data_IF_095414993406
#
_entry.id   IF_095414993406
#
_cell.length_a   1.000
_cell.length_b   1.000
_cell.length_c   1.000
_cell.angle_alpha   90.00
_cell.angle_beta   90.00
_cell.angle_gamma   90.00
#
_symmetry.space_group_name_H-M   'P 1'
#
loop_
_entity.id
_entity.type
_entity.pdbx_description
1 polymer ?
#
# COMPACT_ATOMS: atom_id res chain seq x y z
N UNK A 1 22.34 4.95 -4.54
CA UNK A 1 21.49 4.40 -3.79
C UNK A 1 21.67 3.20 -3.02
N UNK A 2 21.45 3.25 -1.87
CA UNK A 2 21.97 1.40 -1.43
C UNK A 2 21.42 0.71 -1.45
N UNK A 3 21.65 -0.61 -0.86
CA UNK A 3 21.24 -2.08 -1.43
C UNK A 3 19.61 -1.81 -0.91
N UNK A 4 19.44 -1.23 0.38
CA UNK A 4 18.24 -1.00 1.47
C UNK A 4 17.66 -0.89 0.48
N UNK A 5 17.92 1.41 0.06
CA UNK A 5 16.64 1.81 -1.02
C UNK A 5 16.11 0.84 -2.45
N UNK A 6 17.23 -0.17 -2.86
CA UNK A 6 16.95 -0.76 -3.82
C UNK A 6 16.05 -1.90 -4.19
N UNK A 7 16.00 -2.47 -2.70
CA UNK A 7 15.52 -3.34 -1.82
C UNK A 7 13.79 -2.63 -1.88
N UNK A 8 13.88 -1.71 -1.27
CA UNK A 8 12.28 -1.22 -1.07
C UNK A 8 11.38 -0.75 -2.06
N UNK A 9 12.17 -0.17 -3.13
CA UNK A 9 12.00 0.28 -4.26
C UNK A 9 11.44 -0.68 -5.20
N UNK A 10 12.19 -2.21 -4.93
CA UNK A 10 11.36 -3.10 -5.57
C UNK A 10 10.36 -3.42 -5.53
N UNK A 11 10.01 -3.50 -3.75
CA UNK A 11 8.85 -3.74 -3.02
C UNK A 11 7.72 -2.96 -3.24
N UNK A 12 8.28 -1.79 -3.35
CA UNK A 12 7.06 -0.79 -4.10
C UNK A 12 6.08 -1.10 -5.90
N UNK A 13 7.42 -1.24 -6.30
CA UNK A 13 7.19 -2.28 -7.90
C UNK A 13 6.38 -3.13 -7.90
N UNK A 14 6.64 -4.53 -6.91
CA UNK A 14 5.63 -5.87 -7.09
C UNK A 14 4.44 -5.12 -6.32
N UNK A 15 4.21 -4.77 -5.09
CA UNK A 15 3.13 -3.91 -4.79
C UNK A 15 2.20 -3.36 -6.04
N UNK A 16 2.53 -2.49 -6.53
CA UNK A 16 2.08 -2.23 -7.79
C UNK A 16 1.80 -3.03 -8.84
N UNK A 17 2.75 -4.00 -9.54
CA UNK A 17 2.49 -4.94 -9.94
C UNK A 17 0.76 -6.06 -9.62
N UNK A 18 1.59 -6.38 -8.42
CA UNK A 18 0.46 -7.20 -7.67
C UNK A 18 -1.12 -6.66 -7.77
N UNK A 19 -0.71 -5.51 -7.24
CA UNK A 19 -2.31 -5.08 -6.98
C UNK A 19 -2.97 -5.33 -8.71
N UNK A 20 -2.57 -4.58 -9.33
CA UNK A 20 -2.91 -4.53 -10.80
C UNK A 20 -3.09 -6.37 -11.51
N UNK A 21 -2.41 -6.85 -11.13
CA UNK A 21 -2.83 -8.79 -11.39
C UNK A 21 -3.89 -8.82 -10.86
N UNK A 22 -4.49 -8.23 -9.49
CA UNK A 22 -5.33 -9.06 -7.99
C UNK A 22 -4.08 -10.39 -7.79
N UNK A 23 -3.57 -10.59 -7.40
CA UNK A 23 -2.52 -11.32 -7.34
C UNK A 23 -1.83 -11.40 -5.85
N UNK A 24 -2.69 -12.15 -5.12
CA UNK A 24 -2.70 -11.77 -3.28
C UNK A 24 -1.54 -12.80 -3.40
N UNK A 25 -1.24 -14.20 -4.02
CA UNK A 25 -0.42 -14.76 -3.34
C UNK A 25 1.16 -13.95 -3.60
N UNK A 26 0.98 -13.16 -4.44
CA UNK A 26 2.45 -12.46 -5.07
C UNK A 26 2.60 -11.20 -3.98
N UNK A 27 1.65 -10.35 -3.51
CA UNK A 27 1.38 -9.56 -2.91
C UNK A 27 1.70 -9.82 -1.62
N UNK A 28 1.27 -10.75 -0.67
CA UNK A 28 1.61 -11.16 0.52
C UNK A 28 3.11 -11.53 0.79
N UNK A 29 3.84 -12.01 -0.14
CA UNK A 29 5.06 -12.17 -0.12
C UNK A 29 5.97 -10.97 0.38
N UNK A 30 5.23 -9.80 0.31
CA UNK A 30 5.74 -8.37 0.38
C UNK A 30 5.42 -8.57 2.32
N UNK A 31 5.00 -9.14 2.54
CA UNK A 31 4.31 -8.96 4.20
C UNK A 31 5.10 -10.26 5.25
N UNK A 32 5.49 -10.14 6.44
CA UNK A 32 5.70 -10.56 7.41
C UNK A 32 4.85 -11.38 8.06
N UNK A 33 4.94 -12.53 8.04
CA UNK A 33 3.84 -13.21 8.82
C UNK A 33 2.84 -12.47 9.82
N UNK A 34 3.75 -11.61 10.59
CA UNK A 34 3.00 -11.14 12.01
C UNK A 34 2.88 -9.71 11.63
N UNK A 35 2.85 -9.27 10.63
CA UNK A 35 2.67 -8.10 10.29
C UNK A 35 1.43 -7.39 10.59
N UNK A 36 1.25 -5.92 10.56
CA UNK A 36 0.16 -5.22 11.80
C UNK A 36 0.03 -4.40 10.35
N UNK A 37 -1.37 -3.77 10.16
CA UNK A 37 -1.90 -3.31 8.89
C UNK A 37 -3.09 -2.20 10.05
N UNK A 38 -2.26 -0.98 9.79
CA UNK A 38 -3.64 0.10 10.35
C UNK A 38 -3.87 0.31 9.05
N UNK A 39 -5.14 -0.17 8.19
CA UNK A 39 -5.55 0.09 6.81
C UNK A 39 -6.91 1.58 7.38
N UNK A 40 -6.84 2.79 5.88
CA UNK A 40 -7.57 3.80 6.18
C UNK A 40 -9.17 3.20 6.35
N UNK A 41 -9.39 2.26 5.72
CA UNK A 41 -11.07 1.85 5.78
C UNK A 41 -10.88 0.45 6.48
N UNK A 42 -12.18 0.62 7.17
CA UNK A 42 -12.95 -0.83 7.42
C UNK A 42 -12.81 -0.92 9.46
N UNK A 43 -11.72 -1.51 9.69
CA UNK A 43 -11.18 -1.90 10.95
C UNK A 43 -10.51 -0.86 11.28
N UNK A 44 -9.89 -0.95 12.76
CA UNK A 44 -9.15 -0.28 13.67
C UNK A 44 -7.73 -0.52 12.80
N UNK A 45 -7.65 -2.07 13.18
CA UNK A 45 -6.52 -3.06 12.69
C UNK A 45 -6.59 -4.25 12.05
N UNK A 46 -5.48 -4.78 11.29
CA UNK A 46 -5.33 -6.09 10.90
C UNK A 46 -4.17 -7.32 11.47
N UNK A 47 -4.42 -7.72 12.29
CA UNK A 47 -3.18 -8.54 13.14
C UNK A 47 -2.49 -9.92 12.46
N UNK A 48 -1.41 -9.59 11.59
CA UNK A 48 -0.82 -11.13 10.87
C UNK A 48 -1.36 -11.00 9.45
N UNK A 49 -0.60 -11.29 8.76
CA UNK A 49 -0.77 -11.77 8.07
C UNK A 49 -1.67 -12.64 6.79
N UNK A 50 -2.28 -13.24 7.67
CA UNK A 50 -3.16 -14.58 7.14
C UNK A 50 -4.60 -13.45 7.43
N UNK A 51 -4.96 -12.40 8.33
CA UNK A 51 -6.12 -11.76 8.09
C UNK A 51 -5.88 -10.38 7.40
N UNK A 52 -4.57 -10.31 7.01
CA UNK A 52 -4.45 -9.01 6.31
C UNK A 52 -5.01 -9.78 4.80
N UNK A 53 -4.31 -10.98 4.37
CA UNK A 53 -4.79 -11.81 3.15
C UNK A 53 -6.16 -11.38 2.95
N UNK A 54 -6.94 -11.95 3.70
CA UNK A 54 -8.45 -12.49 3.74
C UNK A 54 -8.72 -10.92 3.46
N UNK A 55 -8.57 -9.59 4.00
CA UNK A 55 -8.99 -7.86 3.32
C UNK A 55 -8.67 -7.97 2.14
N UNK A 56 -7.43 -8.47 1.59
CA UNK A 56 -7.25 -7.95 0.25
C UNK A 56 -7.64 -9.01 -0.80
N UNK A 57 -7.87 -9.82 -0.27
CA UNK A 57 -8.41 -11.07 -1.54
C UNK A 57 -10.07 -10.56 -1.31
N UNK A 58 -10.54 -10.13 -0.19
CA UNK A 58 -11.99 -9.73 -0.25
C UNK A 58 -12.04 -8.44 -1.38
N UNK A 59 -11.12 -7.71 -0.76
CA UNK A 59 -10.70 -5.64 -2.35
C UNK A 59 -10.70 -6.27 -3.63
N UNK A 60 -10.08 -7.36 -3.77
CA UNK A 60 -9.98 -7.84 -5.48
C UNK A 60 -11.03 -8.58 -5.72
N UNK A 61 -11.67 -9.06 -4.89
CA UNK A 61 -13.15 -9.94 -5.59
C UNK A 61 -13.71 -8.44 -6.19
N UNK A 62 -14.14 -7.81 -5.07
CA UNK A 62 -15.10 -6.79 -4.80
C UNK A 62 -15.06 -6.19 -6.22
N UNK A 63 -13.85 -5.69 -7.09
CA UNK A 63 -13.58 -5.21 -7.98
C UNK A 63 -13.91 -5.66 -9.67
N UNK A 64 -14.49 -6.88 -9.41
CA UNK A 64 -15.08 -7.64 -10.63
C UNK A 64 -14.10 -7.47 -11.98
N UNK A 65 -14.23 -6.68 -12.58
CA UNK A 65 -13.68 -6.50 -13.98
C UNK A 65 -12.52 -5.47 -14.10
N UNK A 66 -12.70 -4.74 -12.80
CA UNK A 66 -12.54 -3.47 -13.23
C UNK A 66 -10.69 -3.59 -11.94
N UNK A 67 -9.70 -3.09 -12.58
CA UNK A 67 -8.60 -3.18 -12.05
C UNK A 67 -7.97 -1.86 -11.44
N UNK A 68 -7.22 -2.14 -10.57
CA UNK A 68 -6.59 -0.79 -9.55
C UNK A 68 -5.03 -0.58 -10.15
N UNK A 69 -4.82 0.73 -10.61
CA UNK A 69 -2.95 0.63 -10.89
C UNK A 69 -3.18 2.14 -9.67
N UNK A 70 -1.56 1.70 -9.46
CA UNK A 70 -1.31 1.93 -8.27
C UNK A 70 0.06 2.93 -8.31
N UNK A 71 -0.14 4.49 -7.89
CA UNK A 71 1.22 4.95 -7.96
C UNK A 71 1.48 5.57 -6.82
N UNK A 72 2.84 5.29 -6.73
CA UNK A 72 3.55 6.06 -5.61
C UNK A 72 4.44 7.29 -6.03
N UNK A 73 4.47 8.65 -5.12
CA UNK A 73 4.78 10.06 -5.47
C UNK A 73 5.49 10.45 -4.34
N UNK A 74 6.37 10.54 -3.87
CA UNK A 74 6.63 11.92 -2.64
C UNK A 74 7.61 10.62 -1.78
N UNK A 75 8.33 9.52 -2.17
CA UNK A 75 8.80 8.50 -1.39
C UNK A 75 9.95 8.65 -0.91
N UNK A 76 10.05 8.55 0.03
CA UNK A 76 11.09 8.75 1.20
C UNK A 76 11.62 7.43 1.81
N UNK A 77 12.65 7.08 1.63
CA UNK A 77 13.41 5.97 2.53
C UNK A 77 14.16 6.07 3.55
N UNK A 78 14.21 5.63 4.32
CA UNK A 78 15.08 5.46 5.79
C UNK A 78 15.43 4.44 6.22
N UNK A 79 16.59 3.73 6.15
CA UNK A 79 17.36 2.78 6.08
C UNK A 79 18.52 2.85 6.80
N UNK A 80 18.90 0.82 7.87
CA UNK A 80 19.59 1.11 9.15
C UNK A 80 19.45 -0.23 9.11
N UNK A 81 20.54 -0.98 9.63
CA UNK A 81 21.05 -2.28 9.82
C UNK A 81 19.79 -3.59 10.37
N UNK A 82 19.20 -4.15 8.88
CA UNK A 82 17.84 -4.84 9.62
C UNK A 82 16.84 -4.84 9.48
N UNK A 83 16.17 -2.94 9.00
CA UNK A 83 15.30 -2.28 9.02
C UNK A 83 15.01 -1.36 8.17
N UNK A 84 14.39 -0.91 7.42
CA UNK A 84 13.72 0.46 6.89
C UNK A 84 12.64 0.57 7.21
N UNK A 85 11.98 2.32 6.56
CA UNK A 85 11.00 2.72 7.11
C UNK A 85 10.66 3.28 4.87
N UNK A 86 9.56 3.18 4.66
CA UNK A 86 9.33 4.07 3.75
C UNK A 86 7.98 4.98 4.02
N UNK A 87 7.58 6.23 3.64
CA UNK A 87 6.58 7.17 3.65
C UNK A 87 6.22 7.16 1.75
N UNK A 88 5.07 7.52 1.78
CA UNK A 88 4.83 8.23 0.21
C UNK A 88 3.59 8.38 0.20
N UNK A 89 3.10 9.15 -0.81
CA UNK A 89 1.57 9.43 -1.16
C UNK A 89 1.48 8.54 -2.12
N UNK A 90 0.20 7.64 -2.01
CA UNK A 90 -0.34 6.63 -2.73
C UNK A 90 -1.46 6.95 -3.74
N UNK A 91 -1.15 6.65 -5.05
CA UNK A 91 -2.61 7.50 -5.41
C UNK A 91 -3.72 5.76 -6.04
N UNK A 92 -4.65 5.60 -5.69
CA UNK A 92 -5.78 4.04 -6.17
C UNK A 92 -6.66 4.90 -7.26
N UNK A 93 -5.97 4.34 -8.79
CA UNK A 93 -6.76 4.55 -9.54
C UNK A 93 -7.51 3.13 -10.49
N UNK A 94 -9.32 3.02 -10.35
CA UNK A 94 -9.84 2.38 -10.73
C UNK A 94 -9.91 2.59 -12.41
N UNK A 95 -9.35 1.22 -12.97
CA UNK A 95 -9.77 1.03 -14.24
C UNK A 95 -10.39 -0.07 -15.09
N UNK A 96 -11.37 0.29 -16.23
CA UNK A 96 -12.36 -0.33 -16.13
C UNK A 96 -11.49 -1.15 -17.02
N UNK A 97 -12.63 -2.43 -17.26
CA UNK A 97 -12.03 -3.23 -18.50
C UNK A 97 -11.90 -2.87 -19.74
N UNK A 98 -11.98 -1.66 -20.08
CA UNK A 98 -11.79 -0.96 -21.55
C UNK A 98 -10.39 0.27 -21.50
N UNK A 99 -10.12 -0.29 -20.09
CA UNK A 99 -9.26 0.84 -19.96
C UNK A 99 -9.03 2.01 -19.52
N UNK A 100 -10.14 2.29 -19.54
CA UNK A 100 -10.32 4.03 -18.83
C UNK A 100 -10.62 4.20 -17.35
N UNK A 101 -9.55 5.38 -17.06
CA UNK A 101 -10.05 5.95 -15.46
C UNK A 101 -11.40 5.81 -14.99
N UNK A 102 -11.85 5.07 -14.25
CA UNK A 102 -13.75 5.46 -13.77
C UNK A 102 -13.22 6.50 -12.13
N UNK A 103 -12.23 6.35 -11.84
CA UNK A 103 -11.81 6.93 -10.23
C UNK A 103 -10.83 6.98 -9.86
N UNK A 104 -10.16 7.84 -8.55
CA UNK A 104 -8.85 7.34 -7.95
C UNK A 104 -9.03 8.20 -6.75
N UNK A 105 -8.53 7.70 -5.68
CA UNK A 105 -7.93 8.46 -4.56
C UNK A 105 -7.16 8.30 -3.99
N UNK A 106 -6.55 9.05 -2.57
CA UNK A 106 -5.31 9.19 -2.47
C UNK A 106 -5.10 8.82 -0.88
N UNK A 107 -3.99 8.10 -0.18
CA UNK A 107 -3.72 7.85 0.73
C UNK A 107 -2.36 8.34 1.53
N UNK A 108 -1.95 8.61 2.75
CA UNK A 108 -0.74 8.56 2.86
C UNK A 108 -0.27 6.90 3.44
N UNK A 109 0.81 6.53 3.28
CA UNK A 109 0.96 5.37 3.25
C UNK A 109 2.75 5.37 4.01
N UNK A 110 2.82 4.56 5.17
CA UNK A 110 3.97 4.47 5.74
C UNK A 110 4.16 2.51 5.59
N UNK A 111 5.51 2.61 5.54
CA UNK A 111 5.64 0.73 5.94
C UNK A 111 7.02 0.84 7.01
N UNK A 112 6.93 0.12 7.41
CA UNK A 112 7.61 -0.41 8.30
C UNK A 112 8.55 -1.86 8.12
N UNK A 113 10.15 -2.04 7.80
CA UNK A 113 10.48 -3.19 7.12
C UNK A 113 11.36 -3.36 8.17
N UNK A 114 11.96 -5.18 7.86
CA UNK A 114 12.67 -5.47 8.55
C UNK A 114 12.89 -7.03 7.91
N UNK A 115 14.66 -7.49 8.02
CA UNK A 115 14.60 -8.46 7.62
C UNK A 115 14.17 -9.48 7.81
N UNK A 116 13.83 -10.24 7.29
CA UNK A 116 13.43 -11.65 7.52
C UNK A 116 14.21 -12.59 6.67
N UNK A 117 14.84 -13.47 7.02
CA UNK A 117 16.16 -14.12 6.16
C UNK A 117 17.27 -12.96 5.60
N UNK A 118 16.72 -13.31 4.14
CA UNK A 118 17.60 -12.31 3.48
C UNK A 118 17.01 -11.31 2.49
N UNK A 119 15.77 -11.27 3.19
CA UNK A 119 15.28 -9.64 2.20
C UNK A 119 14.08 -9.36 3.31
N UNK A 120 13.91 -7.63 3.22
CA UNK A 120 13.41 -6.83 3.49
C UNK A 120 11.59 -7.47 3.48
N UNK A 121 11.21 -7.78 4.66
CA UNK A 121 10.18 -7.66 4.39
C UNK A 121 9.01 -6.55 5.47
N UNK A 122 7.36 -6.02 5.42
CA UNK A 122 6.58 -5.10 5.43
C UNK A 122 6.30 -5.91 6.89
N UNK A 123 6.99 -5.17 8.36
CA UNK A 123 6.09 -5.71 9.83
C UNK A 123 4.95 -4.62 9.85
N UNK A 124 5.09 -3.45 9.34
CA UNK A 124 3.78 -2.37 9.71
C UNK A 124 3.23 -1.72 8.30
N UNK A 125 1.86 -1.58 8.24
CA UNK A 125 2.06 -0.65 6.92
C UNK A 125 0.46 0.00 7.42
N UNK A 126 0.65 1.41 7.44
CA UNK A 126 -0.11 2.27 8.20
C UNK A 126 -0.57 2.79 6.65
N UNK A 127 -2.14 3.46 6.67
CA UNK A 127 -2.47 3.94 5.30
C UNK A 127 -3.74 5.22 6.16
N UNK A 128 -3.61 6.44 5.39
CA UNK A 128 -4.41 7.23 5.75
C UNK A 128 -5.10 7.99 5.17
N UNK A 129 -6.09 9.07 5.79
CA UNK A 129 -6.24 10.33 4.91
C UNK A 129 -6.88 11.15 6.05
N UNK A 130 -6.10 12.57 5.60
CA UNK A 130 -6.60 13.84 6.18
C UNK A 130 -8.15 13.80 6.89
N UNK A 131 -8.42 14.52 8.05
CA UNK A 131 -10.02 14.82 8.26
C UNK A 131 -10.32 15.78 8.54
N UNK A 132 -10.89 16.15 7.08
CA UNK A 132 -11.67 17.69 7.36
C UNK A 132 -11.77 18.31 8.73
N UNK A 133 -11.37 19.16 9.47
CA UNK A 133 -11.51 19.68 10.75
C UNK A 133 -12.71 20.06 11.03
N UNK A 134 -13.26 20.78 10.02
CA UNK A 134 -14.93 21.33 10.03
C UNK A 134 -15.83 20.55 10.11
N UNK A 135 -15.75 19.64 9.06
CA UNK A 135 -17.04 18.62 8.46
C UNK A 135 -16.60 17.20 8.96
N UNK A 136 -15.59 16.81 9.06
CA UNK A 136 -14.82 15.74 9.51
C UNK A 136 -15.32 14.54 8.67
N UNK A 137 -15.00 15.12 7.30
CA UNK A 137 -14.88 14.15 6.13
C UNK A 137 -13.47 13.49 6.03
N UNK A 138 -13.18 12.51 5.17
CA UNK A 138 -11.96 12.19 4.27
C UNK A 138 -11.38 13.27 3.42
N UNK A 139 -10.37 13.36 3.44
CA UNK A 139 -9.65 14.04 2.39
C UNK A 139 -9.18 13.34 1.80
N UNK A 140 -9.81 12.96 0.34
CA UNK A 140 -8.91 11.53 -0.48
C UNK A 140 -8.30 12.07 -1.90
N UNK A 141 -7.95 13.51 -1.43
CA UNK A 141 -7.44 13.44 -3.21
C UNK A 141 -6.82 14.66 -2.64
N UNK A 142 -5.57 14.87 -3.00
CA UNK A 142 -4.68 16.49 -2.04
C UNK A 142 -4.96 17.41 -3.42
N UNK A 143 -5.02 18.42 -3.01
CA UNK A 143 -5.30 19.74 -3.66
C UNK A 143 -4.10 20.64 -4.31
N UNK A 144 -4.64 20.99 -5.76
CA UNK A 144 -3.65 22.13 -6.18
C UNK A 144 -2.01 22.24 -5.85
N UNK A 145 -1.68 20.61 -6.01
CA UNK A 145 -0.27 20.18 -5.70
C UNK A 145 0.25 20.81 -7.39
N UNK A 146 0.97 21.74 -7.17
CA UNK A 146 1.40 22.78 -8.04
C UNK A 146 2.97 22.49 -8.24
#
# INVERSE_FOLDING_TARGET
MSDTEKQVLRALDTYKSAVLAKNAETLMHLYDPEVRVFDAWGTWSYEGAVAWRVALEGWFTSLGSETVRVAFEDVKILGGQGFASMSAIVTYAAISAQGQELRAMQNRISWVLKTSGHVLRVVHEHTSAPVGFEDTKAILKREGRT
#
